data_IF_674020241908
#
_entry.id   IF_674020241908
#
_cell.length_a   1.000
_cell.length_b   1.000
_cell.length_c   1.000
_cell.angle_alpha   90.00
_cell.angle_beta   90.00
_cell.angle_gamma   90.00
#
_symmetry.space_group_name_H-M   'P 1'
#
loop_
_entity.id
_entity.type
_entity.pdbx_description
1 polymer ?
#
# COMPACT_ATOMS: atom_id res chain seq x y z
N UNK A 1 21.53 -1.84 -39.21
CA UNK A 1 21.58 -2.03 -37.71
C UNK A 1 21.11 -0.80 -37.27
N UNK A 2 21.97 0.54 -37.67
CA UNK A 2 21.30 2.00 -36.89
C UNK A 2 19.91 2.28 -37.76
N UNK A 3 19.56 1.93 -39.03
CA UNK A 3 18.24 2.14 -39.24
C UNK A 3 16.93 1.71 -38.74
N UNK A 4 17.40 0.30 -37.67
CA UNK A 4 16.42 -0.48 -37.22
C UNK A 4 15.66 0.01 -35.61
N UNK A 5 17.22 0.81 -35.23
CA UNK A 5 17.21 1.43 -33.85
C UNK A 5 15.94 2.44 -34.06
N UNK A 6 16.56 3.62 -35.28
CA UNK A 6 15.67 4.47 -35.53
C UNK A 6 14.32 4.29 -35.86
N UNK A 7 14.09 3.20 -36.49
CA UNK A 7 12.40 2.94 -36.67
C UNK A 7 12.10 2.66 -35.33
N UNK A 8 12.78 1.56 -34.28
CA UNK A 8 12.55 1.68 -32.87
C UNK A 8 12.19 2.85 -31.82
N UNK A 9 12.81 4.16 -31.97
CA UNK A 9 13.12 5.23 -31.33
C UNK A 9 11.69 5.67 -31.57
N UNK A 10 11.31 6.19 -33.32
CA UNK A 10 10.02 6.59 -33.13
C UNK A 10 8.88 5.98 -33.11
N UNK A 11 8.96 4.49 -33.12
CA UNK A 11 7.49 3.85 -32.83
C UNK A 11 7.47 3.87 -31.08
N UNK A 12 8.28 4.17 -30.70
CA UNK A 12 8.65 4.55 -29.34
C UNK A 12 7.48 5.74 -28.57
N UNK A 13 7.84 6.96 -29.66
CA UNK A 13 7.42 8.03 -29.35
C UNK A 13 5.85 8.26 -30.47
N UNK A 14 5.66 7.84 -31.05
CA UNK A 14 3.68 7.39 -31.35
C UNK A 14 3.47 6.82 -29.91
N UNK A 15 3.57 6.15 -29.84
CA UNK A 15 2.95 5.15 -28.52
C UNK A 15 2.82 5.86 -27.18
N UNK A 16 3.61 7.47 -26.77
CA UNK A 16 3.21 7.83 -25.72
C UNK A 16 1.70 8.48 -25.91
N UNK A 17 1.28 8.89 -26.83
CA UNK A 17 -0.57 9.03 -26.49
C UNK A 17 -1.38 8.10 -26.57
N UNK A 18 -1.02 6.17 -26.90
CA UNK A 18 -1.55 5.27 -26.42
C UNK A 18 -1.73 4.96 -25.46
N UNK A 19 -1.30 5.39 -23.96
CA UNK A 19 -0.77 4.66 -23.04
C UNK A 19 -2.18 4.44 -22.05
N UNK A 20 -2.95 5.69 -22.14
CA UNK A 20 -4.37 5.84 -21.64
C UNK A 20 -5.48 6.23 -22.19
N UNK A 21 -5.20 5.44 -23.68
CA UNK A 21 -6.33 5.45 -24.51
C UNK A 21 -7.39 4.17 -24.02
N UNK A 22 -8.50 4.11 -24.49
CA UNK A 22 -9.62 3.29 -24.73
C UNK A 22 -9.21 1.78 -25.16
N UNK A 23 -9.16 0.83 -24.49
CA UNK A 23 -8.74 -0.61 -24.71
C UNK A 23 -7.19 -0.92 -24.02
N UNK A 24 -6.74 0.26 -23.50
CA UNK A 24 -5.34 -0.01 -22.85
C UNK A 24 -5.29 -0.89 -21.10
N UNK A 25 -4.20 -1.25 -20.62
CA UNK A 25 -4.22 -1.64 -19.15
C UNK A 25 -2.77 -0.82 -19.03
N UNK A 26 -3.18 -1.17 -17.44
CA UNK A 26 -2.30 -0.35 -16.20
C UNK A 26 -2.08 -1.33 -15.64
N UNK A 27 -0.89 -1.67 -15.34
CA UNK A 27 -0.61 -2.55 -14.30
C UNK A 27 0.47 -2.26 -13.54
N UNK A 28 0.78 -1.98 -12.10
CA UNK A 28 1.93 -1.35 -11.21
C UNK A 28 1.66 -1.81 -10.28
N UNK A 29 2.74 -1.08 -9.08
CA UNK A 29 2.15 -1.26 -7.62
C UNK A 29 3.07 -0.12 -6.65
N UNK A 30 2.37 0.36 -5.85
CA UNK A 30 3.01 1.05 -5.11
C UNK A 30 3.62 0.68 -3.46
N UNK A 31 4.42 1.62 -2.70
CA UNK A 31 4.27 1.21 -1.59
C UNK A 31 4.39 2.19 -0.64
N UNK A 32 4.04 2.59 0.59
CA UNK A 32 3.74 3.68 1.61
C UNK A 32 5.05 3.23 2.80
N UNK A 33 6.26 4.15 2.47
CA UNK A 33 7.61 3.43 3.10
C UNK A 33 8.17 2.09 3.39
N UNK A 34 7.62 1.39 2.45
CA UNK A 34 7.79 0.01 2.13
C UNK A 34 8.29 -0.53 3.41
N UNK A 35 9.46 -0.97 3.71
CA UNK A 35 10.43 -1.76 4.74
C UNK A 35 10.41 -0.21 5.87
N UNK A 36 9.79 -0.28 6.77
CA UNK A 36 10.22 0.18 7.83
C UNK A 36 10.85 -0.35 9.22
N UNK A 37 11.71 0.04 10.14
CA UNK A 37 11.80 -0.55 11.68
C UNK A 37 11.94 0.91 12.23
N UNK A 38 11.08 0.82 13.41
CA UNK A 38 11.14 1.52 14.27
C UNK A 38 11.67 1.03 15.83
N UNK A 39 12.52 1.36 16.37
CA UNK A 39 13.21 1.02 18.11
C UNK A 39 12.68 2.13 18.82
N UNK A 40 12.03 2.27 19.94
CA UNK A 40 11.91 2.94 20.94
C UNK A 40 12.72 2.67 22.10
N UNK A 41 13.32 3.56 22.74
CA UNK A 41 13.80 3.78 23.96
C UNK A 41 13.02 5.16 25.19
N UNK A 42 12.95 4.47 25.98
CA UNK A 42 12.11 4.81 27.15
C UNK A 42 13.39 5.30 28.29
N UNK A 43 13.65 6.92 28.33
CA UNK A 43 14.73 6.75 29.50
C UNK A 43 14.01 7.98 30.92
N UNK A 44 14.90 7.17 32.30
CA UNK A 44 14.30 7.65 33.35
C UNK A 44 15.55 7.91 34.07
N UNK A 45 15.73 9.10 34.24
CA UNK A 45 16.91 9.25 35.93
C UNK A 45 18.32 9.02 34.62
N UNK A 46 18.12 9.23 33.79
CA UNK A 46 19.61 8.91 33.48
C UNK A 46 19.99 7.37 32.69
N UNK A 47 18.84 6.81 33.21
CA UNK A 47 18.42 5.07 33.00
C UNK A 47 18.04 4.50 31.06
N UNK A 48 18.72 4.03 30.66
CA UNK A 48 17.68 4.27 29.40
C UNK A 48 17.15 2.40 28.72
N UNK A 49 16.04 2.44 29.25
CA UNK A 49 15.43 1.17 28.61
C UNK A 49 15.31 0.94 27.18
N UNK A 50 15.17 0.19 26.59
CA UNK A 50 14.96 -0.67 25.70
C UNK A 50 13.30 -0.21 25.36
N UNK A 51 12.60 0.16 24.56
CA UNK A 51 11.16 -0.08 24.67
C UNK A 51 10.74 -0.58 23.27
N UNK A 52 9.40 -0.87 22.51
CA UNK A 52 8.97 -1.46 21.82
C UNK A 52 9.78 -1.39 20.73
N UNK A 53 9.82 -2.28 19.84
CA UNK A 53 11.05 -2.46 18.66
C UNK A 53 9.00 -2.89 17.17
N UNK A 54 9.39 -2.26 16.68
CA UNK A 54 8.19 -2.26 15.33
C UNK A 54 8.85 -2.41 14.31
N UNK A 55 8.30 -3.90 13.26
CA UNK A 55 8.73 -3.67 11.86
C UNK A 55 7.64 -3.54 11.35
N UNK A 56 7.64 -2.99 9.94
CA UNK A 56 6.47 -3.16 8.92
C UNK A 56 6.97 -2.91 7.81
N UNK A 57 6.03 -3.98 6.77
CA UNK A 57 6.29 -3.81 5.16
C UNK A 57 4.81 -3.80 4.75
N UNK A 58 4.73 -2.79 3.75
CA UNK A 58 3.51 -3.11 2.88
C UNK A 58 3.70 -2.63 1.39
N UNK A 59 3.18 -3.60 0.63
CA UNK A 59 2.65 -3.78 -0.74
C UNK A 59 1.36 -3.31 -1.38
N UNK A 60 1.36 -2.57 -2.52
CA UNK A 60 -0.23 -2.71 -3.27
C UNK A 60 0.18 -2.84 -4.79
N UNK A 61 -0.01 -3.81 -4.95
CA UNK A 61 -0.08 -4.05 -6.45
C UNK A 61 -1.66 -3.88 -6.79
N UNK A 62 -1.86 -3.07 -8.06
CA UNK A 62 -2.96 -2.51 -9.17
C UNK A 62 -2.91 -2.80 -10.23
N UNK A 63 -4.25 -3.08 -10.37
CA UNK A 63 -4.43 -3.40 -12.32
C UNK A 63 -5.50 -2.79 -12.58
N UNK A 64 -5.59 -2.08 -13.84
CA UNK A 64 -6.43 -1.53 -14.56
C UNK A 64 -6.36 -1.47 -15.91
N UNK A 65 -8.17 -1.05 -16.45
CA UNK A 65 -8.16 -1.34 -17.76
C UNK A 65 -8.97 0.04 -18.09
N UNK A 66 -8.27 0.96 -19.05
CA UNK A 66 -9.21 1.86 -19.62
C UNK A 66 -10.40 1.92 -20.44
N UNK A 67 -11.38 2.05 -19.64
CA UNK A 67 -12.56 2.13 -20.07
C UNK A 67 -12.91 3.15 -20.94
N UNK A 68 -12.29 4.44 -20.67
CA UNK A 68 -12.56 5.29 -21.57
C UNK A 68 -11.49 6.30 -22.24
N UNK A 69 -10.97 7.01 -22.51
CA UNK A 69 -9.40 7.70 -22.57
C UNK A 69 -9.48 8.53 -21.69
N UNK A 70 -8.55 8.32 -20.82
CA UNK A 70 -7.64 8.68 -19.33
C UNK A 70 -8.52 8.36 -18.43
N UNK A 71 -9.67 7.42 -18.45
CA UNK A 71 -10.55 7.01 -17.25
C UNK A 71 -10.05 5.19 -17.08
N UNK A 72 -9.39 4.85 -16.57
CA UNK A 72 -8.99 3.78 -15.71
C UNK A 72 -9.50 2.67 -14.67
N UNK A 73 -10.81 1.64 -14.69
CA UNK A 73 -11.39 0.87 -13.89
C UNK A 73 -10.26 -0.27 -13.18
N UNK A 74 -10.35 -0.45 -12.31
CA UNK A 74 -9.17 -1.59 -11.99
C UNK A 74 -9.30 -2.36 -10.57
N UNK A 75 -8.57 -2.50 -9.95
CA UNK A 75 -8.55 -3.25 -8.77
C UNK A 75 -7.68 -2.89 -7.55
N UNK A 76 -7.34 -2.51 -6.47
CA UNK A 76 -6.11 -2.32 -5.93
C UNK A 76 -5.99 -3.03 -4.60
N UNK A 77 -4.65 -3.72 -4.12
CA UNK A 77 -4.89 -4.76 -3.48
C UNK A 77 -3.27 -4.62 -2.38
N UNK A 78 -4.13 -4.05 -1.31
CA UNK A 78 -3.05 -3.70 -0.30
C UNK A 78 -2.55 -4.57 0.75
N UNK A 79 -1.35 -4.82 0.83
CA UNK A 79 -1.09 -5.85 2.25
C UNK A 79 0.19 -5.35 2.66
N UNK A 80 -0.35 -5.51 4.06
CA UNK A 80 0.56 -4.99 5.40
C UNK A 80 1.06 -5.46 6.50
N UNK A 81 2.14 -5.74 6.81
CA UNK A 81 2.51 -6.69 7.80
C UNK A 81 2.97 -6.01 9.10
N UNK A 82 2.74 -5.81 10.29
CA UNK A 82 3.19 -5.23 11.16
C UNK A 82 3.70 -6.20 12.04
N UNK A 83 4.91 -6.07 12.78
CA UNK A 83 5.45 -6.75 14.17
C UNK A 83 5.71 -6.28 14.69
N UNK A 84 5.37 -6.32 15.92
CA UNK A 84 5.56 -5.82 17.37
C UNK A 84 6.56 -7.03 18.33
N UNK A 85 7.67 -6.61 18.50
CA UNK A 85 8.38 -6.78 19.46
C UNK A 85 8.50 -6.32 21.11
N UNK A 86 7.69 -6.49 22.41
CA UNK A 86 7.91 -6.04 23.38
C UNK A 86 8.13 -6.80 24.47
N UNK A 87 9.02 -6.11 25.51
CA UNK A 87 9.05 -6.82 26.92
C UNK A 87 8.11 -6.12 27.92
N UNK A 88 7.67 -7.04 28.49
CA UNK A 88 7.12 -6.91 29.75
C UNK A 88 7.81 -7.53 30.99
N UNK A 89 7.75 -6.78 32.17
CA UNK A 89 8.32 -7.56 33.44
C UNK A 89 6.85 -7.95 34.45
N UNK A 90 6.80 -9.10 34.63
CA UNK A 90 5.19 -9.75 35.60
C UNK A 90 5.98 -10.41 36.77
N UNK A 91 5.98 -9.70 38.14
CA UNK A 91 6.30 -10.64 38.99
C UNK A 91 7.91 -10.46 39.27
N UNK A 92 8.84 -9.37 38.67
CA UNK A 92 10.21 -9.02 38.23
C UNK A 92 10.52 -9.71 36.98
N UNK A 93 10.15 -10.93 36.23
CA UNK A 93 10.25 -11.78 35.16
C UNK A 93 10.35 -11.06 33.86
N UNK A 94 11.52 -10.97 33.20
CA UNK A 94 10.99 -10.73 32.14
C UNK A 94 10.66 -11.93 30.81
N UNK A 95 9.66 -10.38 30.36
CA UNK A 95 8.31 -11.37 29.69
C UNK A 95 8.53 -10.99 28.06
N UNK A 96 9.27 -11.42 26.85
CA UNK A 96 9.48 -11.08 25.57
C UNK A 96 8.06 -11.98 24.98
N UNK A 97 7.22 -10.78 24.09
CA UNK A 97 6.10 -11.35 23.57
C UNK A 97 6.17 -10.31 22.40
N UNK A 98 5.48 -11.01 21.00
CA UNK A 98 5.78 -10.90 19.71
C UNK A 98 4.16 -10.44 19.40
N UNK A 99 3.54 -9.59 18.87
CA UNK A 99 2.55 -9.60 18.26
C UNK A 99 2.21 -9.24 16.59
N UNK A 100 1.85 -9.86 16.02
CA UNK A 100 1.68 -9.60 14.43
C UNK A 100 0.39 -8.86 13.58
N UNK A 101 0.21 -8.10 13.26
CA UNK A 101 -0.86 -7.95 12.61
C UNK A 101 -0.54 -8.02 11.39
N UNK A 102 -1.85 -8.09 10.13
CA UNK A 102 -1.37 -8.58 9.39
C UNK A 102 -2.90 -8.03 7.95
N UNK A 103 -2.86 -7.04 7.38
CA UNK A 103 -3.85 -6.17 6.71
C UNK A 103 -3.97 -6.39 5.47
N UNK A 104 -5.11 -6.81 5.00
CA UNK A 104 -5.02 -7.22 3.74
C UNK A 104 -6.56 -6.15 2.91
N UNK A 105 -6.10 -5.34 1.88
CA UNK A 105 -6.92 -4.55 1.73
C UNK A 105 -7.67 -4.69 0.01
N UNK A 106 -8.63 -5.05 -0.53
CA UNK A 106 -9.13 -5.37 -1.78
C UNK A 106 -10.49 -4.14 -1.96
N UNK A 107 -10.00 -3.58 -3.01
CA UNK A 107 -10.64 -2.38 -3.68
C UNK A 107 -10.93 -2.06 -4.87
N UNK A 108 -11.77 -2.29 -5.32
CA UNK A 108 -12.22 -1.64 -6.48
C UNK A 108 -11.98 -0.62 -7.18
N UNK A 109 -11.53 0.16 -8.15
CA UNK A 109 -10.82 1.60 -8.00
C UNK A 109 -11.36 2.20 -9.17
N UNK A 110 -11.10 3.54 -9.64
CA UNK A 110 -11.66 4.61 -10.87
C UNK A 110 -10.40 5.80 -10.21
N UNK A 111 -9.58 5.53 -11.55
CA UNK A 111 -8.45 6.54 -11.84
C UNK A 111 -8.29 7.08 -13.18
N UNK A 112 -8.59 8.30 -12.71
CA UNK A 112 -8.45 9.76 -14.01
C UNK A 112 -6.82 10.08 -14.05
N UNK A 113 -6.23 9.88 -15.27
CA UNK A 113 -5.29 10.12 -15.49
C UNK A 113 -5.37 12.06 -16.37
N UNK A 114 -4.98 12.63 -15.94
CA UNK A 114 -4.53 13.95 -16.66
C UNK A 114 -4.09 14.25 -18.21
N UNK A 115 -4.38 14.80 -18.66
CA UNK A 115 -3.83 14.95 -20.34
C UNK A 115 -2.02 15.42 -20.15
N UNK A 116 -0.94 15.40 -20.37
CA UNK A 116 0.16 16.12 -20.19
C UNK A 116 1.14 16.01 -21.31
N UNK A 117 1.40 17.25 -22.31
CA UNK A 117 2.67 17.14 -23.16
C UNK A 117 3.92 16.98 -22.37
N UNK A 118 4.12 16.52 -21.48
CA UNK A 118 5.36 16.16 -20.60
C UNK A 118 5.36 14.51 -20.28
N UNK A 119 6.28 14.67 -20.00
CA UNK A 119 6.98 12.99 -18.93
C UNK A 119 6.32 12.83 -17.86
N UNK A 120 5.51 13.46 -17.71
CA UNK A 120 4.86 13.62 -16.39
C UNK A 120 3.34 13.65 -16.60
N UNK A 121 2.91 12.52 -15.51
CA UNK A 121 1.36 12.42 -15.84
C UNK A 121 0.71 12.45 -14.77
N UNK A 122 -0.16 13.55 -14.07
CA UNK A 122 -1.07 13.66 -12.94
C UNK A 122 -1.91 12.97 -12.71
N UNK A 123 -2.86 12.10 -11.87
CA UNK A 123 -3.51 11.21 -11.59
C UNK A 123 -4.18 11.59 -10.29
N UNK A 124 -5.36 11.29 -10.44
CA UNK A 124 -6.33 10.80 -9.46
C UNK A 124 -7.50 9.73 -9.51
N UNK A 125 -7.61 9.42 -8.06
CA UNK A 125 -8.39 7.95 -8.09
C UNK A 125 -9.06 7.87 -7.04
N UNK A 126 -9.99 7.31 -6.67
CA UNK A 126 -10.93 6.57 -5.79
C UNK A 126 -11.25 5.04 -5.84
N UNK A 127 -11.65 4.26 -4.42
CA UNK A 127 -12.38 3.37 -4.13
C UNK A 127 -12.73 2.99 -3.72
N UNK A 128 -13.58 1.83 -3.28
CA UNK A 128 -14.26 1.65 -2.11
C UNK A 128 -14.34 -0.12 -2.43
N UNK A 129 -14.44 -0.88 -1.10
CA UNK A 129 -13.65 -2.43 -1.40
C UNK A 129 -14.32 -2.96 0.45
N UNK A 130 -13.11 -3.51 0.70
CA UNK A 130 -13.49 -4.85 2.13
C UNK A 130 -11.71 -4.54 2.27
N UNK A 131 -11.46 -4.51 3.65
CA UNK A 131 -10.80 -5.50 4.24
C UNK A 131 -10.34 -6.49 5.53
N UNK A 132 -9.52 -6.89 5.84
CA UNK A 132 -9.21 -7.75 7.05
C UNK A 132 -8.07 -7.47 7.32
N UNK A 133 -8.19 -7.29 8.47
CA UNK A 133 -7.20 -7.65 9.76
C UNK A 133 -7.21 -8.85 10.78
N UNK A 134 -5.99 -9.23 10.49
CA UNK A 134 -5.45 -10.55 11.57
C UNK A 134 -4.55 -10.31 12.54
N UNK A 135 -4.88 -10.07 13.80
CA UNK A 135 -3.66 -9.97 15.04
C UNK A 135 -3.54 -11.10 15.18
N UNK A 136 -2.04 -11.67 15.20
CA UNK A 136 -2.02 -12.83 16.18
C UNK A 136 -0.91 -12.27 17.49
N UNK A 137 -1.14 -12.98 18.67
CA UNK A 137 -0.57 -12.65 19.48
C UNK A 137 -0.37 -14.04 20.50
N UNK A 138 0.44 -14.00 21.58
CA UNK A 138 0.63 -15.32 22.27
C UNK A 138 -0.18 -15.43 23.25
N UNK A 139 -0.67 -16.80 23.33
CA UNK A 139 -1.43 -16.99 24.50
C UNK A 139 -1.28 -17.15 26.11
N UNK A 140 -1.71 -16.09 27.12
CA UNK A 140 -1.00 -16.04 28.26
C UNK A 140 -1.57 -17.20 29.24
N UNK A 141 -2.32 -17.99 28.75
CA UNK A 141 -3.14 -18.99 29.45
C UNK A 141 -2.32 -19.93 29.98
N UNK A 142 -2.50 -20.95 30.71
CA UNK A 142 -1.91 -22.33 31.27
C UNK A 142 -1.03 -23.10 30.35
N UNK A 143 -1.28 -23.16 28.69
CA UNK A 143 -0.49 -23.66 27.93
C UNK A 143 0.39 -23.00 26.84
N UNK A 144 0.57 -22.37 27.30
CA UNK A 144 1.97 -21.31 27.49
C UNK A 144 2.38 -21.11 25.50
N UNK A 145 2.05 -22.10 25.00
CA UNK A 145 2.25 -22.38 23.69
C UNK A 145 1.20 -22.02 22.18
N UNK A 146 0.07 -21.84 22.57
CA UNK A 146 -0.75 -21.46 21.43
C UNK A 146 -0.74 -19.85 21.18
N UNK A 147 -1.12 -19.66 19.84
CA UNK A 147 -1.39 -18.32 19.37
C UNK A 147 -2.58 -17.87 19.07
N UNK A 148 -3.29 -16.30 19.82
CA UNK A 148 -3.98 -16.47 19.88
C UNK A 148 -4.50 -15.53 18.63
N UNK A 149 -5.60 -16.01 17.58
CA UNK A 149 -6.04 -14.90 16.27
C UNK A 149 -6.92 -14.26 16.52
N UNK A 150 -7.19 -13.02 15.85
CA UNK A 150 -8.59 -12.19 16.55
C UNK A 150 -8.48 -11.42 14.83
N UNK A 151 -9.72 -12.02 13.89
CA UNK A 151 -9.75 -11.24 12.87
C UNK A 151 -10.48 -10.44 12.86
N UNK A 152 -11.04 -8.97 12.22
CA UNK A 152 -11.65 -8.01 12.14
C UNK A 152 -11.53 -7.69 10.47
N UNK A 153 -12.83 -7.56 10.07
CA UNK A 153 -13.32 -7.02 8.79
C UNK A 153 -14.13 -6.13 8.64
N UNK A 154 -13.88 -5.27 7.48
CA UNK A 154 -15.22 -4.80 7.32
C UNK A 154 -14.95 -3.66 5.95
N UNK A 155 -15.68 -2.57 5.91
CA UNK A 155 -15.38 -1.64 4.36
C UNK A 155 -14.30 -1.07 4.51
N UNK A 156 -13.71 -0.62 3.37
CA UNK A 156 -12.69 0.08 3.07
C UNK A 156 -13.19 1.02 1.89
N UNK A 157 -13.09 2.56 1.87
CA UNK A 157 -13.01 3.42 0.91
C UNK A 157 -11.76 4.35 0.83
N UNK A 158 -11.10 4.82 -0.02
CA UNK A 158 -9.90 5.54 0.08
C UNK A 158 -10.13 6.31 -1.32
N UNK A 159 -9.14 7.41 -1.08
CA UNK A 159 -8.90 8.13 -2.55
C UNK A 159 -7.27 7.98 -2.85
N UNK A 160 -6.58 8.51 -3.73
CA UNK A 160 -5.27 8.66 -4.22
C UNK A 160 -5.02 9.52 -5.13
N UNK A 161 -4.13 10.39 -5.08
CA UNK A 161 -3.58 11.07 -6.33
C UNK A 161 -1.70 11.40 -6.28
N UNK A 162 -1.56 11.99 -7.49
CA UNK A 162 -0.09 12.00 -7.84
C UNK A 162 0.27 11.87 -9.05
N UNK A 163 1.79 11.62 -9.33
CA UNK A 163 2.49 11.92 -10.42
C UNK A 163 2.63 10.47 -11.15
N UNK A 164 2.86 10.37 -12.51
CA UNK A 164 3.80 9.40 -12.99
C UNK A 164 4.39 10.06 -13.78
N UNK A 165 6.24 9.41 -13.20
CA UNK A 165 6.85 10.09 -14.38
C UNK A 165 7.39 8.73 -15.66
N UNK A 166 6.95 9.10 -16.63
CA UNK A 166 7.59 8.13 -17.16
C UNK A 166 9.03 8.43 -17.89
N UNK A 167 9.51 6.84 -17.27
CA UNK A 167 10.76 7.16 -17.56
C UNK A 167 11.18 5.86 -19.22
N UNK A 168 9.80 5.96 -19.50
CA UNK A 168 9.48 4.94 -21.04
C UNK A 168 8.26 5.23 -21.55
N UNK A 169 7.95 5.11 -22.76
CA UNK A 169 6.30 5.10 -23.30
C UNK A 169 5.74 4.27 -22.47
N UNK A 170 6.43 2.93 -21.83
CA UNK A 170 5.02 2.05 -21.33
C UNK A 170 5.87 1.58 -19.79
N UNK A 171 6.62 2.82 -19.16
CA UNK A 171 7.45 2.53 -17.64
C UNK A 171 6.90 4.08 -17.34
N UNK A 172 6.35 3.87 -15.76
CA UNK A 172 6.37 5.20 -14.85
C UNK A 172 6.93 4.90 -13.82
N UNK A 173 7.37 5.93 -13.09
CA UNK A 173 7.39 6.07 -11.63
C UNK A 173 6.54 6.54 -11.16
N UNK A 174 5.98 5.89 -9.89
CA UNK A 174 4.45 6.98 -9.35
C UNK A 174 4.94 7.45 -8.36
N UNK A 175 4.70 8.31 -7.86
CA UNK A 175 4.93 9.69 -6.49
C UNK A 175 3.41 10.03 -6.37
N UNK A 176 2.95 9.63 -5.10
CA UNK A 176 1.67 10.15 -4.53
C UNK A 176 1.28 9.90 -3.31
N UNK A 177 0.46 10.47 -3.27
CA UNK A 177 -0.26 10.58 -1.34
C UNK A 177 -1.81 9.63 -1.71
N UNK A 178 -2.04 9.02 -0.78
CA UNK A 178 -3.46 8.10 -0.40
C UNK A 178 -3.73 8.50 0.90
N UNK A 179 -5.03 8.26 0.85
CA UNK A 179 -5.81 8.10 2.15
C UNK A 179 -6.78 7.42 1.92
N UNK A 180 -6.50 6.31 3.02
CA UNK A 180 -7.53 5.33 3.09
C UNK A 180 -8.20 5.17 4.68
N UNK A 181 -9.55 4.92 4.76
CA UNK A 181 -10.49 4.96 5.55
C UNK A 181 -10.83 3.38 5.86
N UNK A 182 -11.22 2.47 7.03
CA UNK A 182 -11.66 1.48 6.95
C UNK A 182 -12.08 1.44 8.07
N UNK A 183 -13.75 0.85 7.71
CA UNK A 183 -14.49 0.39 8.83
C UNK A 183 -15.13 -0.74 9.20
N UNK A 184 -14.91 -0.76 10.69
CA UNK A 184 -16.04 -2.35 11.04
C UNK A 184 -17.17 -1.68 11.89
N UNK A 185 -18.12 -2.60 12.20
CA UNK A 185 -18.91 -2.57 13.13
C UNK A 185 -19.14 -3.54 13.54
N UNK A 186 -18.90 -4.25 15.14
CA UNK A 186 -19.21 -5.01 15.87
C UNK A 186 -20.39 -4.96 16.71
N UNK A 187 -21.02 -5.35 17.17
CA UNK A 187 -22.31 -5.24 18.27
C UNK A 187 -22.78 -3.69 17.83
N UNK A 188 -22.74 -2.64 18.69
CA UNK A 188 -22.79 -1.20 18.67
C UNK A 188 -21.65 -0.84 18.59
N UNK A 189 -20.35 -1.24 18.89
CA UNK A 189 -19.21 -0.38 18.99
C UNK A 189 -18.97 -0.47 17.44
N UNK A 190 -18.60 0.98 16.61
CA UNK A 190 -18.11 1.26 15.32
C UNK A 190 -16.34 1.58 15.54
N UNK A 191 -16.02 0.96 15.12
CA UNK A 191 -13.97 1.21 14.78
C UNK A 191 -14.00 1.87 13.44
N UNK A 192 -13.16 2.95 12.94
CA UNK A 192 -12.88 3.77 12.31
C UNK A 192 -11.11 3.98 12.29
N UNK A 193 -10.83 3.36 11.33
CA UNK A 193 -9.04 4.08 10.71
C UNK A 193 -8.95 4.80 10.02
N UNK A 194 -7.97 5.95 9.82
CA UNK A 194 -7.85 6.60 8.79
C UNK A 194 -6.26 6.47 9.20
N UNK A 195 -5.62 6.28 7.28
CA UNK A 195 -4.23 5.70 7.07
C UNK A 195 -4.31 6.98 5.96
N UNK A 196 -3.13 8.07 6.37
CA UNK A 196 -2.86 8.65 4.87
C UNK A 196 -1.26 8.51 4.86
N UNK A 197 -0.95 8.57 3.97
CA UNK A 197 0.49 7.92 3.38
C UNK A 197 0.84 8.57 1.62
N UNK A 198 2.30 8.66 1.97
CA UNK A 198 3.04 9.21 0.82
C UNK A 198 3.78 8.04 0.17
N UNK A 199 3.37 7.36 -1.03
CA UNK A 199 3.47 6.54 -1.78
C UNK A 199 4.66 6.51 -3.30
N UNK A 200 5.47 5.86 -3.12
CA UNK A 200 6.60 5.55 -4.35
C UNK A 200 6.07 3.96 -5.07
N UNK A 201 5.97 3.94 -6.25
CA UNK A 201 5.88 2.86 -6.64
C UNK A 201 6.12 2.96 -8.31
N UNK A 202 5.79 1.91 -9.36
CA UNK A 202 5.74 1.97 -11.10
C UNK A 202 4.49 1.37 -11.49
N UNK A 203 4.38 2.04 -12.80
CA UNK A 203 3.21 1.75 -13.26
C UNK A 203 3.91 1.11 -14.69
N UNK A 204 3.41 -0.03 -15.59
CA UNK A 204 3.36 -0.45 -16.55
C UNK A 204 1.91 0.05 -17.29
N UNK A 205 2.27 0.51 -18.82
CA UNK A 205 1.34 0.55 -19.72
C UNK A 205 1.30 -0.26 -20.94
N UNK A 206 0.23 -1.06 -21.16
CA UNK A 206 0.19 -1.38 -22.28
C UNK A 206 -1.10 -1.67 -22.92
N UNK A 207 -1.16 -2.40 -24.76
CA UNK A 207 -2.20 -2.62 -25.05
C UNK A 207 -2.48 -3.79 -25.52
#
# INVERSE_FOLDING_TARGET
MKKLFLVGVLALCGAMNAQTEKGSWVVGGSTTLGFNTTTSKVKYNGQSVDGPKSTSFNVTPSAGYFVANKIAVGIDVGFKSTKNESTDYVFGQEYNYETTETTLVVMPTATYYFKSNSKVMPYLGAGIGYFSTTTKFPDFGFNGNEEVKLTTDGLAWGAKGGIVFLVTPTIGIDLGLAYVNTSNKENEVKNVTNTFGVNAGFSFFFK
#
